data_IF_439091575348
#
_entry.id   IF_439091575348
#
_cell.length_a   1.000
_cell.length_b   1.000
_cell.length_c   1.000
_cell.angle_alpha   90.00
_cell.angle_beta   90.00
_cell.angle_gamma   90.00
#
_symmetry.space_group_name_H-M   'P 1'
#
loop_
_entity.id
_entity.type
_entity.pdbx_description
1 polymer ?
#
# COMPACT_ATOMS: atom_id res chain seq x y z
N UNK A 1 -5.95 -28.35 10.82
CA UNK A 1 -5.42 -28.13 12.21
C UNK A 1 -4.81 -27.30 12.80
N UNK A 2 -4.93 -26.27 13.37
CA UNK A 2 -4.51 -24.90 13.83
C UNK A 2 -5.36 -23.72 14.63
N UNK A 3 -6.16 -24.27 15.18
CA UNK A 3 -7.07 -23.06 15.28
C UNK A 3 -6.60 -21.50 15.55
N UNK A 4 -6.62 -20.78 15.35
CA UNK A 4 -5.65 -18.89 14.64
C UNK A 4 -6.39 -18.82 16.37
N UNK A 5 -5.50 -18.31 17.76
CA UNK A 5 -5.69 -18.22 18.71
C UNK A 5 -6.01 -16.87 18.62
N UNK A 6 -7.26 -16.28 19.53
CA UNK A 6 -7.58 -15.01 19.20
C UNK A 6 -6.41 -13.93 20.11
N UNK A 7 -6.16 -12.85 19.36
CA UNK A 7 -5.14 -11.90 19.86
C UNK A 7 -5.30 -11.26 21.30
N UNK A 8 -4.56 -11.83 22.10
CA UNK A 8 -5.01 -11.46 23.88
C UNK A 8 -4.57 -9.54 23.81
N UNK A 9 -5.21 -9.33 24.71
CA UNK A 9 -5.26 -7.65 24.64
C UNK A 9 -5.36 -7.61 26.36
N UNK A 10 -4.63 -5.95 26.78
CA UNK A 10 -5.13 -5.69 28.14
C UNK A 10 -5.59 -4.54 27.80
N UNK A 11 -6.54 -4.21 28.76
CA UNK A 11 -7.27 -2.51 28.76
C UNK A 11 -7.30 -2.26 30.24
N UNK A 12 -6.15 -0.83 30.29
CA UNK A 12 -6.33 0.17 31.25
C UNK A 12 -6.25 0.83 30.46
N UNK A 13 -7.48 2.23 31.35
CA UNK A 13 -7.79 3.40 30.29
C UNK A 13 -7.98 5.35 30.91
N UNK A 14 -7.42 5.70 30.14
CA UNK A 14 -8.14 7.12 30.09
C UNK A 14 -8.33 8.13 29.07
N UNK A 15 -9.71 8.98 28.94
CA UNK A 15 -10.15 9.42 28.13
C UNK A 15 -9.72 10.70 27.78
N UNK A 16 -9.50 10.65 26.63
CA UNK A 16 -8.67 11.91 26.04
C UNK A 16 -10.06 12.51 24.97
N UNK A 17 -10.42 14.18 25.45
CA UNK A 17 -11.28 14.83 24.98
C UNK A 17 -11.04 15.38 23.84
N UNK A 18 -11.23 15.56 22.56
CA UNK A 18 -11.54 16.73 21.88
C UNK A 18 -12.86 16.85 21.00
N UNK A 19 -13.48 17.56 21.11
CA UNK A 19 -15.02 17.88 20.32
C UNK A 19 -14.71 18.63 19.07
N UNK A 20 -14.74 18.09 17.70
CA UNK A 20 -14.73 19.02 16.63
C UNK A 20 -15.73 19.73 16.43
N UNK A 21 -15.94 21.18 16.56
CA UNK A 21 -17.61 21.21 15.81
C UNK A 21 -17.74 21.48 15.11
N UNK A 22 -19.03 21.51 14.39
CA UNK A 22 -19.82 20.96 13.28
C UNK A 22 -19.29 22.28 12.27
N UNK A 23 -19.09 23.54 12.48
CA UNK A 23 -19.56 24.53 11.61
C UNK A 23 -18.24 24.86 10.61
N UNK A 24 -16.96 24.03 10.21
CA UNK A 24 -15.96 24.68 9.40
C UNK A 24 -15.54 23.29 8.20
N UNK A 25 -15.90 24.14 7.34
CA UNK A 25 -15.29 23.08 6.17
C UNK A 25 -15.98 21.96 6.03
N UNK A 26 -17.22 22.00 4.98
CA UNK A 26 -17.43 20.95 4.41
C UNK A 26 -16.53 19.80 3.77
N UNK A 27 -16.34 18.77 4.49
CA UNK A 27 -15.36 17.59 4.20
C UNK A 27 -15.67 16.84 2.98
N UNK A 28 -14.60 16.82 2.45
CA UNK A 28 -14.93 16.32 0.91
C UNK A 28 -15.44 15.06 0.92
N UNK A 29 -15.88 14.54 0.23
CA UNK A 29 -16.75 13.11 0.32
C UNK A 29 -15.90 12.23 0.27
N UNK A 30 -15.95 11.05 0.27
CA UNK A 30 -15.08 10.11 0.25
C UNK A 30 -14.72 9.17 -1.27
N UNK A 31 -13.28 9.30 -1.75
CA UNK A 31 -13.17 9.01 -3.17
C UNK A 31 -13.31 8.21 -3.35
N UNK A 32 -13.91 7.84 -4.59
CA UNK A 32 -14.61 6.27 -5.73
C UNK A 32 -13.80 5.19 -5.48
N UNK A 33 -12.55 4.88 -5.06
CA UNK A 33 -11.59 3.88 -4.20
C UNK A 33 -11.80 3.57 -2.74
N UNK A 34 -12.19 4.47 -1.87
CA UNK A 34 -12.42 4.23 -0.43
C UNK A 34 -13.48 4.16 -0.37
N UNK A 35 -14.71 4.19 -1.60
CA UNK A 35 -16.06 3.67 -1.12
C UNK A 35 -15.86 2.24 -1.79
N UNK A 36 -15.55 1.97 -2.65
CA UNK A 36 -15.32 0.59 -3.37
C UNK A 36 -14.87 -0.14 -2.48
N UNK A 37 -13.76 0.27 -1.62
CA UNK A 37 -12.86 -0.58 -0.42
C UNK A 37 -13.85 -0.86 0.85
N UNK A 38 -15.11 -0.41 1.32
CA UNK A 38 -16.08 -0.91 2.01
C UNK A 38 -17.41 -1.97 1.32
N UNK A 39 -17.29 -2.40 -0.16
CA UNK A 39 -17.73 -3.24 -0.48
C UNK A 39 -17.66 -4.50 0.02
N UNK A 40 -18.48 -5.28 0.51
CA UNK A 40 -18.59 -6.32 1.39
C UNK A 40 -17.01 -7.39 0.59
N UNK A 41 -16.02 -7.87 0.96
CA UNK A 41 -15.24 -8.60 0.59
C UNK A 41 -14.20 -7.78 -0.03
N UNK A 42 -14.34 -6.76 0.10
CA UNK A 42 -12.72 -4.99 -0.48
C UNK A 42 -12.20 -4.77 0.43
N UNK A 43 -12.46 -5.05 1.72
CA UNK A 43 -11.98 -4.78 2.94
C UNK A 43 -10.39 -4.48 2.35
N UNK A 44 -9.40 -3.68 2.66
CA UNK A 44 -7.97 -3.30 1.91
C UNK A 44 -7.83 -2.41 3.22
N UNK A 45 -6.81 -3.74 3.88
CA UNK A 45 -6.10 -3.05 4.85
C UNK A 45 -4.56 -2.76 4.66
N UNK A 46 -3.83 -1.35 4.92
CA UNK A 46 -2.36 -1.22 5.01
C UNK A 46 -2.19 -1.31 6.24
N UNK A 47 -1.23 -2.19 6.29
CA UNK A 47 -0.23 -2.63 7.57
C UNK A 47 1.28 -1.89 7.27
N UNK A 48 1.84 -0.99 8.21
CA UNK A 48 2.74 -0.66 7.95
C UNK A 48 3.65 -1.23 9.90
N UNK A 49 4.43 -1.33 9.85
CA UNK A 49 5.39 -1.99 11.12
C UNK A 49 6.34 -0.96 10.93
N UNK A 50 7.21 -0.96 11.79
CA UNK A 50 7.73 0.33 12.49
C UNK A 50 8.58 0.00 14.00
N UNK A 51 9.99 0.16 13.78
CA UNK A 51 11.21 -0.46 14.29
C UNK A 51 11.23 0.62 15.00
N UNK A 52 11.69 0.73 16.28
CA UNK A 52 11.83 1.68 17.33
C UNK A 52 13.43 1.20 17.97
N UNK A 53 14.72 2.20 18.24
CA UNK A 53 16.02 1.47 18.50
C UNK A 53 15.83 2.16 19.97
N UNK A 54 14.52 2.07 20.45
CA UNK A 54 14.32 1.74 22.29
C UNK A 54 13.20 1.22 22.45
N UNK A 55 12.73 0.87 23.81
CA UNK A 55 11.47 0.25 24.22
C UNK A 55 10.55 1.12 23.44
N UNK A 56 9.33 0.85 23.32
CA UNK A 56 8.06 2.04 23.10
C UNK A 56 7.27 2.15 24.71
N UNK A 57 6.89 3.43 24.75
CA UNK A 57 6.24 3.45 26.48
C UNK A 57 5.21 3.77 26.15
N UNK A 58 4.05 2.88 26.67
CA UNK A 58 2.58 2.71 25.50
C UNK A 58 2.16 4.62 26.08
N UNK A 59 2.19 4.97 27.33
CA UNK A 59 1.84 6.21 27.85
C UNK A 59 2.26 7.24 26.67
N UNK A 60 3.30 7.53 26.78
CA UNK A 60 4.03 8.54 26.20
C UNK A 60 3.75 8.75 24.20
N UNK A 61 3.65 7.28 24.21
CA UNK A 61 3.36 6.93 22.79
C UNK A 61 1.37 7.49 22.69
N UNK A 62 0.56 7.18 23.28
CA UNK A 62 -0.87 7.26 23.26
C UNK A 62 -0.57 9.42 23.69
N UNK A 63 -0.06 9.62 24.62
CA UNK A 63 -0.21 11.35 24.66
C UNK A 63 0.35 12.05 23.57
N UNK A 64 1.07 11.21 22.91
CA UNK A 64 1.72 12.45 21.40
C UNK A 64 0.96 12.19 20.20
N UNK A 65 0.26 10.61 20.22
CA UNK A 65 -0.45 10.53 19.74
C UNK A 65 -1.83 11.39 19.56
N UNK A 66 -2.15 12.13 20.57
CA UNK A 66 -3.30 12.96 21.15
C UNK A 66 -2.95 13.66 20.84
N UNK A 67 -1.91 14.77 20.65
CA UNK A 67 -0.99 15.82 20.55
C UNK A 67 -0.58 16.48 18.65
N UNK A 68 -0.78 14.98 18.27
CA UNK A 68 -0.05 15.13 16.50
C UNK A 68 -1.49 14.58 15.78
N UNK A 69 -1.33 13.06 15.48
CA UNK A 69 -1.96 12.43 14.59
C UNK A 69 -3.45 12.31 15.14
N UNK A 70 -3.88 12.50 15.82
CA UNK A 70 -5.12 13.02 16.18
C UNK A 70 -5.70 14.46 15.92
N UNK A 71 -4.94 15.73 15.46
CA UNK A 71 -5.63 16.57 14.94
C UNK A 71 -6.01 16.52 13.69
N UNK A 72 -5.81 15.26 12.56
CA UNK A 72 -6.04 15.09 11.52
C UNK A 72 -7.96 14.52 11.46
N UNK A 73 -8.98 15.64 11.51
CA UNK A 73 -10.12 15.04 11.46
C UNK A 73 -10.62 13.71 11.03
N UNK A 74 -9.77 13.04 9.74
CA UNK A 74 -10.44 11.68 9.08
C UNK A 74 -10.14 10.82 9.74
N UNK A 75 -9.25 10.99 11.19
CA UNK A 75 -8.76 9.62 12.09
C UNK A 75 -9.53 9.79 12.82
N UNK A 76 -10.37 10.91 13.14
CA UNK A 76 -11.50 11.30 14.31
C UNK A 76 -12.77 11.41 13.73
N UNK A 77 -13.03 10.60 12.60
CA UNK A 77 -14.49 10.42 12.00
C UNK A 77 -14.92 9.40 11.48
N UNK A 78 -16.07 9.13 11.75
CA UNK A 78 -16.85 7.83 10.93
C UNK A 78 -17.18 7.49 9.87
N UNK A 79 -16.78 6.65 9.07
CA UNK A 79 -17.42 6.64 7.48
C UNK A 79 -18.83 6.01 7.46
N UNK A 80 -19.92 6.82 7.30
CA UNK A 80 -21.38 6.46 7.42
C UNK A 80 -21.53 6.17 5.93
N UNK A 81 -22.29 5.26 5.42
CA UNK A 81 -23.29 4.91 4.40
C UNK A 81 -25.09 5.98 5.09
N UNK A 82 -25.04 7.24 3.74
CA UNK A 82 -26.26 7.39 3.91
C UNK A 82 -27.15 6.37 2.84
N UNK A 83 -28.30 6.36 3.90
CA UNK A 83 -29.24 4.90 3.15
C UNK A 83 -30.00 5.79 2.33
N UNK A 84 -30.32 7.34 2.33
CA UNK A 84 -31.71 7.58 1.38
C UNK A 84 -30.60 7.76 -0.11
N UNK A 85 -29.45 8.22 -0.38
CA UNK A 85 -28.99 8.50 -1.61
C UNK A 85 -27.65 7.51 -1.44
N UNK A 86 -27.48 6.66 -1.26
CA UNK A 86 -26.35 5.70 -1.26
C UNK A 86 -24.69 6.55 -1.34
N UNK A 87 -24.27 7.77 -0.54
CA UNK A 87 -23.18 8.59 -0.49
C UNK A 87 -22.62 7.99 0.69
N UNK A 88 -21.47 8.26 0.98
CA UNK A 88 -20.93 7.90 2.26
C UNK A 88 -19.92 9.18 2.59
N UNK A 89 -20.80 9.45 4.08
CA UNK A 89 -19.94 10.20 4.79
C UNK A 89 -18.71 10.84 5.69
N UNK A 90 -18.35 11.13 6.25
CA UNK A 90 -17.14 11.54 6.97
C UNK A 90 -18.31 12.57 8.20
N UNK A 91 -18.08 11.91 9.51
CA UNK A 91 -19.28 12.41 10.82
C UNK A 91 -17.71 12.14 11.52
N UNK A 92 -17.49 12.89 12.23
CA UNK A 92 -16.95 13.60 13.38
C UNK A 92 -17.30 12.43 15.14
N UNK A 93 -16.45 11.93 15.31
CA UNK A 93 -16.77 11.41 16.28
C UNK A 93 -15.68 12.00 17.64
N UNK A 94 -16.33 11.17 19.23
CA UNK A 94 -15.15 11.24 20.22
C UNK A 94 -14.11 9.56 19.72
N UNK A 95 -12.98 10.20 19.69
CA UNK A 95 -11.73 8.89 19.58
C UNK A 95 -11.48 8.46 21.42
N UNK A 96 -11.83 7.47 21.68
CA UNK A 96 -10.73 6.45 22.85
C UNK A 96 -9.70 6.08 22.08
N UNK A 97 -8.47 6.65 22.73
CA UNK A 97 -7.34 6.29 21.98
C UNK A 97 -6.80 4.53 22.78
N UNK A 98 -7.44 4.44 23.66
CA UNK A 98 -7.69 2.77 24.49
C UNK A 98 -8.11 2.13 23.59
N UNK A 99 -8.97 2.43 22.40
CA UNK A 99 -10.00 1.17 21.80
C UNK A 99 -9.29 1.11 20.70
N UNK A 100 -7.93 2.11 20.21
CA UNK A 100 -7.58 2.18 18.90
C UNK A 100 -5.74 1.53 19.32
N UNK A 101 -5.14 2.21 20.29
CA UNK A 101 -3.71 1.81 20.94
C UNK A 101 -3.74 0.53 21.80
N UNK A 102 -3.26 -1.12 20.69
CA UNK A 102 -3.32 -2.17 21.74
C UNK A 102 -1.95 -2.50 21.87
N UNK A 103 -2.24 -2.90 23.34
CA UNK A 103 -0.53 -3.40 23.82
C UNK A 103 -0.79 -5.15 23.47
N UNK A 104 0.43 -5.83 22.73
CA UNK A 104 0.18 -7.38 22.68
C UNK A 104 0.66 -7.80 24.24
N UNK A 105 -0.11 -8.88 24.20
CA UNK A 105 0.32 -10.12 25.14
C UNK A 105 1.89 -10.66 24.89
N UNK A 106 2.77 -10.49 25.34
CA UNK A 106 4.16 -11.24 24.98
C UNK A 106 3.86 -12.36 25.76
N UNK A 107 4.38 -13.91 25.12
CA UNK A 107 4.69 -15.08 25.62
C UNK A 107 6.19 -14.52 25.98
N UNK A 108 5.83 -14.97 27.13
CA UNK A 108 7.82 -14.61 27.88
C UNK A 108 8.97 -16.33 27.15
N UNK A 109 7.93 -17.50 26.29
CA UNK A 109 8.63 -18.04 25.90
C UNK A 109 8.57 -18.26 24.93
N UNK A 110 8.17 -17.42 23.98
CA UNK A 110 8.32 -17.44 22.31
C UNK A 110 9.93 -17.87 22.22
N UNK A 111 9.77 -18.66 20.91
CA UNK A 111 11.08 -19.06 20.92
C UNK A 111 11.71 -18.18 19.18
N UNK A 112 11.01 -17.39 18.47
CA UNK A 112 11.21 -16.06 17.74
C UNK A 112 10.36 -15.11 17.71
N UNK A 113 11.06 -13.90 18.08
CA UNK A 113 10.75 -12.78 17.96
C UNK A 113 10.24 -12.27 16.57
N UNK A 114 11.14 -13.01 15.45
CA UNK A 114 10.63 -12.45 14.40
C UNK A 114 9.29 -13.26 13.82
N UNK A 115 9.19 -14.64 13.83
CA UNK A 115 8.19 -15.49 13.50
C UNK A 115 7.12 -14.57 14.42
N UNK A 116 6.93 -14.53 15.59
CA UNK A 116 6.12 -13.82 16.41
C UNK A 116 5.25 -12.54 15.48
N UNK A 117 5.96 -11.87 15.63
CA UNK A 117 5.85 -10.21 14.51
C UNK A 117 4.93 -10.87 13.25
N UNK A 118 5.47 -11.70 12.38
CA UNK A 118 5.14 -12.54 11.29
C UNK A 118 3.99 -12.65 11.63
N UNK A 119 3.49 -13.91 12.43
CA UNK A 119 2.28 -14.37 12.37
C UNK A 119 1.09 -13.32 13.46
N UNK A 120 1.56 -12.35 14.12
CA UNK A 120 0.69 -11.45 14.96
C UNK A 120 0.21 -10.62 13.31
N UNK A 121 0.93 -10.19 12.50
CA UNK A 121 0.61 -9.48 11.27
C UNK A 121 -0.25 -10.42 10.02
N UNK A 122 0.07 -11.88 9.88
CA UNK A 122 -0.76 -12.44 8.88
C UNK A 122 -2.13 -12.90 9.87
N UNK A 123 -2.85 -12.83 11.06
CA UNK A 123 -3.99 -12.27 11.79
C UNK A 123 -4.49 -11.34 11.65
N UNK A 124 -4.01 -10.40 11.71
CA UNK A 124 -3.93 -9.21 11.26
C UNK A 124 -4.67 -8.52 10.03
N UNK A 125 -3.88 -9.42 9.13
CA UNK A 125 -4.69 -9.04 7.61
C UNK A 125 -6.34 -10.20 7.54
N UNK A 126 -6.91 -10.59 8.17
CA UNK A 126 -7.74 -10.94 8.56
C UNK A 126 -8.72 -10.81 9.56
N UNK A 127 -8.55 -10.08 10.61
CA UNK A 127 -9.28 -9.20 11.26
C UNK A 127 -9.88 -8.57 11.07
N UNK A 128 -11.48 -8.31 11.00
CA UNK A 128 -11.87 -7.05 10.67
C UNK A 128 -12.08 -6.27 11.58
N UNK A 129 -12.04 -5.20 11.06
CA UNK A 129 -12.25 -3.72 11.73
C UNK A 129 -13.78 -3.04 12.00
N UNK A 130 -13.43 -2.63 13.45
CA UNK A 130 -15.06 -2.16 13.79
C UNK A 130 -15.75 -0.95 13.48
N UNK A 131 -16.93 -0.84 12.82
CA UNK A 131 -16.94 0.67 11.61
C UNK A 131 -17.95 1.40 12.86
N UNK A 132 -17.64 0.57 14.12
CA UNK A 132 -18.15 1.73 15.39
C UNK A 132 -17.22 2.94 16.18
N UNK A 133 -16.07 3.06 15.17
CA UNK A 133 -15.00 3.70 15.28
C UNK A 133 -14.37 4.24 14.74
N UNK A 134 -13.42 5.39 14.48
CA UNK A 134 -12.59 5.31 12.97
C UNK A 134 -11.80 4.15 12.65
N UNK A 135 -11.54 4.36 11.33
CA UNK A 135 -10.73 3.02 10.91
C UNK A 135 -9.54 2.96 10.61
N UNK A 136 -9.02 2.79 11.95
CA UNK A 136 -7.72 2.80 12.25
C UNK A 136 -7.08 1.68 13.64
N UNK A 137 -6.02 1.25 13.69
CA UNK A 137 -5.46 0.76 15.12
C UNK A 137 -4.42 0.71 15.10
N UNK A 138 -3.73 0.35 16.10
CA UNK A 138 -2.31 0.36 16.33
C UNK A 138 -1.78 -0.52 17.12
N UNK A 139 -0.93 -1.48 17.17
CA UNK A 139 -0.34 -2.56 18.19
C UNK A 139 1.10 -2.44 18.32
N UNK A 140 1.04 -2.12 19.59
CA UNK A 140 2.81 -2.29 20.30
C UNK A 140 2.76 -3.24 20.83
N UNK A 141 3.57 -3.92 20.28
CA UNK A 141 4.49 -5.61 20.46
C UNK A 141 5.26 -5.55 21.50
N UNK A 142 6.37 -4.10 21.22
CA UNK A 142 7.62 -4.03 22.64
C UNK A 142 8.28 -4.90 22.40
N UNK A 143 8.21 -5.93 21.50
CA UNK A 143 8.93 -7.44 21.64
C UNK A 143 10.71 -6.53 20.85
N UNK A 144 11.56 -7.24 21.10
CA UNK A 144 13.07 -6.83 20.97
C UNK A 144 13.55 -7.98 19.62
N UNK A 145 13.78 -7.65 18.53
CA UNK A 145 14.06 -8.22 16.98
C UNK A 145 15.45 -8.24 17.35
N UNK A 146 15.98 -8.48 16.12
CA UNK A 146 18.03 -8.55 16.03
C UNK A 146 18.04 -6.79 15.24
N UNK A 147 17.30 -6.05 15.18
CA UNK A 147 17.36 -4.71 14.23
C UNK A 147 16.57 -4.03 15.03
N UNK A 148 15.83 -4.13 16.43
CA UNK A 148 15.04 -3.19 16.97
C UNK A 148 14.86 -3.52 18.36
N UNK A 149 14.86 -2.50 19.37
CA UNK A 149 14.47 -2.78 20.61
C UNK A 149 13.15 -2.98 21.43
N UNK A 150 12.28 -1.78 19.87
CA UNK A 150 10.89 -2.02 20.34
C UNK A 150 10.11 -2.11 19.04
N UNK A 151 8.88 -2.70 18.74
CA UNK A 151 8.45 -2.90 17.16
C UNK A 151 6.72 -2.71 17.57
N UNK A 152 5.82 -1.21 16.66
CA UNK A 152 4.68 -1.21 16.33
C UNK A 152 4.46 -1.66 15.30
N UNK A 153 2.75 -1.63 15.05
CA UNK A 153 2.68 -2.22 13.75
C UNK A 153 0.78 -1.20 13.83
N UNK A 154 1.09 -0.77 12.88
CA UNK A 154 0.15 0.27 12.27
C UNK A 154 -0.46 -0.15 11.00
N UNK A 155 -2.62 -0.09 11.54
CA UNK A 155 -3.19 -0.88 10.25
C UNK A 155 -4.23 0.12 10.56
N UNK A 156 -4.53 0.45 8.89
CA UNK A 156 -5.04 1.69 8.52
C UNK A 156 -6.68 0.86 7.40
N UNK A 157 -7.36 1.37 7.49
CA UNK A 157 -8.47 0.84 6.19
C UNK A 157 -8.10 1.34 5.11
N UNK A 158 -7.69 0.90 4.18
CA UNK A 158 -7.45 1.94 2.91
C UNK A 158 -8.17 3.19 2.21
N UNK A 159 -9.55 3.39 2.98
CA UNK A 159 -10.45 4.67 2.51
C UNK A 159 -9.91 5.68 3.74
N UNK A 160 -9.53 5.43 4.36
CA UNK A 160 -8.27 6.59 5.01
C UNK A 160 -7.77 6.92 3.88
N UNK A 161 -6.73 6.91 2.96
CA UNK A 161 -6.12 7.52 2.51
C UNK A 161 -5.11 6.38 1.48
N UNK A 162 -3.96 6.88 0.60
CA UNK A 162 -3.13 5.94 -0.39
C UNK A 162 -1.65 6.23 0.68
N UNK A 163 -0.74 5.48 0.10
CA UNK A 163 0.52 5.37 0.73
C UNK A 163 0.81 6.73 0.54
N UNK A 164 0.80 8.13 -0.11
CA UNK A 164 1.24 9.28 -0.04
C UNK A 164 0.60 9.46 0.86
N UNK A 165 -0.88 9.73 1.29
CA UNK A 165 -1.03 10.32 2.69
C UNK A 165 -1.20 10.11 3.60
N UNK A 166 -1.12 8.32 4.03
CA UNK A 166 -0.74 8.29 5.11
C UNK A 166 1.24 8.10 5.66
N UNK A 167 2.27 8.48 3.99
CA UNK A 167 3.31 9.16 4.39
C UNK A 167 3.21 10.69 4.76
N UNK A 168 2.44 11.37 4.49
CA UNK A 168 2.47 12.70 5.20
C UNK A 168 1.97 12.93 6.53
N UNK A 169 1.31 11.54 6.70
CA UNK A 169 0.84 11.87 8.16
C UNK A 169 2.29 11.51 8.99
N UNK A 170 2.73 10.77 8.77
CA UNK A 170 3.76 10.37 9.08
C UNK A 170 4.65 11.36 9.76
N UNK A 171 5.06 11.81 8.65
CA UNK A 171 5.71 13.40 8.49
C UNK A 171 5.47 14.45 9.26
N UNK A 172 3.89 14.45 9.20
CA UNK A 172 3.30 15.69 10.48
C UNK A 172 3.60 15.07 11.74
N UNK A 173 3.50 14.10 11.73
CA UNK A 173 3.26 13.33 13.83
C UNK A 173 4.80 13.43 13.61
N UNK A 174 6.16 13.46 13.17
CA UNK A 174 7.09 13.16 13.36
C UNK A 174 7.85 14.91 13.34
N UNK A 175 8.95 14.50 14.01
CA UNK A 175 9.85 15.71 14.50
C UNK A 175 11.49 15.24 14.24
N UNK A 176 12.11 16.43 13.96
CA UNK A 176 14.02 16.33 13.89
C UNK A 176 14.25 15.84 15.25
N UNK A 177 15.65 14.85 15.44
CA UNK A 177 15.93 14.52 16.55
C UNK A 177 16.79 15.93 17.06
N UNK A 178 17.65 16.82 15.96
CA UNK A 178 18.14 17.71 16.54
C UNK A 178 17.18 18.99 16.93
N UNK A 179 15.80 19.27 16.25
CA UNK A 179 14.77 19.93 16.87
C UNK A 179 13.54 19.70 16.88
N UNK A 180 12.91 19.58 17.95
CA UNK A 180 11.64 19.04 19.19
C UNK A 180 10.41 19.59 18.10
N UNK A 181 10.47 21.13 17.64
CA UNK A 181 9.40 21.19 16.65
C UNK A 181 9.33 21.37 15.51
N UNK A 182 10.28 21.13 14.94
CA UNK A 182 10.73 21.47 13.36
C UNK A 182 10.28 19.86 12.79
N UNK A 183 9.03 19.86 11.53
CA UNK A 183 9.25 18.79 11.07
C UNK A 183 10.17 18.28 10.12
N UNK A 184 10.01 17.02 10.26
CA UNK A 184 11.46 16.38 9.31
C UNK A 184 11.74 17.36 7.83
N UNK A 185 12.81 17.39 7.53
CA UNK A 185 12.99 17.47 6.06
C UNK A 185 13.56 16.61 5.06
N UNK A 186 12.60 16.34 4.57
CA UNK A 186 13.34 15.16 2.92
C UNK A 186 14.72 15.92 2.61
N UNK A 187 15.12 14.78 2.02
CA UNK A 187 16.28 15.28 1.02
C UNK A 187 15.19 15.68 -0.53
N UNK A 188 15.30 17.19 -0.87
CA UNK A 188 14.83 17.93 -1.70
C UNK A 188 14.89 17.23 -3.41
N UNK A 189 13.58 16.88 -3.65
CA UNK A 189 13.96 16.71 -5.28
C UNK A 189 14.03 18.17 -6.36
N UNK A 190 15.49 18.32 -6.75
CA UNK A 190 15.80 19.55 -7.42
C UNK A 190 14.81 19.32 -8.11
N UNK A 191 14.17 20.91 -8.45
CA UNK A 191 13.16 21.07 -9.33
C UNK A 191 13.37 20.40 -10.22
N UNK A 192 12.36 19.58 -10.77
CA UNK A 192 12.70 19.35 -12.02
C UNK A 192 12.23 20.19 -12.78
N UNK A 193 13.18 20.86 -13.94
CA UNK A 193 12.30 21.63 -14.50
C UNK A 193 11.34 20.80 -15.22
N UNK A 194 10.14 22.28 -15.29
CA UNK A 194 8.64 22.04 -15.79
C UNK A 194 9.45 21.26 -17.31
N UNK A 195 9.00 20.11 -18.15
CA UNK A 195 9.07 19.46 -19.16
C UNK A 195 9.29 20.67 -20.62
N UNK A 196 10.54 20.72 -20.73
CA UNK A 196 10.19 21.98 -22.07
C UNK A 196 9.67 21.03 -22.71
N UNK A 197 8.81 21.99 -23.64
CA UNK A 197 7.55 21.29 -24.41
C UNK A 197 8.22 20.11 -25.55
N UNK A 198 7.38 19.20 -24.83
CA UNK A 198 7.80 17.75 -25.35
C UNK A 198 7.39 17.71 -26.84
N UNK A 199 8.92 17.16 -27.33
CA UNK A 199 8.73 17.24 -28.99
C UNK A 199 7.48 16.41 -29.29
N UNK A 200 7.03 16.83 -30.39
CA UNK A 200 5.78 16.40 -31.07
C UNK A 200 6.16 14.71 -31.57
N UNK A 201 7.17 13.86 -31.88
CA UNK A 201 7.66 13.15 -31.71
C UNK A 201 7.06 12.23 -30.17
N UNK A 202 8.12 13.05 -29.29
CA UNK A 202 7.54 12.42 -27.89
C UNK A 202 5.69 12.54 -27.68
N UNK A 203 5.11 13.32 -28.23
CA UNK A 203 3.89 13.68 -28.09
C UNK A 203 3.33 12.17 -28.71
N UNK A 204 3.46 11.78 -29.58
CA UNK A 204 2.84 10.85 -30.39
C UNK A 204 3.52 9.30 -29.98
N UNK A 205 4.39 9.70 -29.47
CA UNK A 205 4.97 8.17 -28.74
C UNK A 205 3.81 8.11 -27.39
N UNK A 206 3.81 9.07 -26.74
CA UNK A 206 3.01 8.66 -25.63
C UNK A 206 1.68 8.30 -26.01
N UNK A 207 0.97 9.30 -27.29
CA UNK A 207 -0.51 8.69 -27.51
C UNK A 207 -0.22 7.13 -27.99
N UNK A 208 0.84 6.61 -28.85
CA UNK A 208 0.67 5.35 -29.55
C UNK A 208 1.38 4.12 -28.31
N UNK A 209 1.93 4.32 -27.20
CA UNK A 209 1.99 4.18 -26.20
C UNK A 209 0.29 3.45 -25.77
N UNK A 210 -0.24 5.01 -25.22
CA UNK A 210 -1.26 4.94 -24.34
C UNK A 210 -2.59 3.90 -25.28
N UNK A 211 -2.58 4.05 -26.66
CA UNK A 211 -3.58 3.33 -27.48
C UNK A 211 -3.23 1.68 -27.12
N UNK A 212 -2.02 1.38 -27.35
CA UNK A 212 -1.56 -0.32 -27.04
C UNK A 212 -2.01 -0.60 -25.46
N UNK A 213 -1.66 0.57 -24.72
CA UNK A 213 -1.95 -0.29 -23.10
C UNK A 213 -3.71 -0.29 -23.15
N UNK A 214 -4.30 0.55 -23.91
CA UNK A 214 -5.70 0.78 -23.54
C UNK A 214 -6.67 -0.28 -24.54
N UNK A 215 -6.27 -0.67 -25.87
CA UNK A 215 -5.91 -2.22 -26.22
C UNK A 215 -5.65 -3.61 -25.95
N UNK A 216 -4.47 -3.59 -25.02
CA UNK A 216 -4.01 -4.76 -24.48
C UNK A 216 -4.83 -4.45 -22.68
N UNK A 217 -5.30 -3.89 -22.21
CA UNK A 217 -5.86 -3.73 -21.07
C UNK A 217 -7.23 -4.43 -21.56
N UNK A 218 -8.00 -3.83 -22.55
CA UNK A 218 -10.09 -4.43 -23.07
C UNK A 218 -9.22 -5.94 -23.11
N UNK A 219 -8.30 -6.43 -24.25
CA UNK A 219 -7.52 -7.53 -24.76
C UNK A 219 -7.11 -8.03 -23.31
N UNK A 220 -6.85 -8.26 -22.64
CA UNK A 220 -6.54 -8.31 -21.26
C UNK A 220 -8.24 -8.68 -19.99
N UNK A 221 -8.93 -8.06 -20.55
CA UNK A 221 -9.79 -8.30 -19.92
C UNK A 221 -11.06 -9.62 -20.18
N UNK A 222 -10.91 -9.11 -21.36
CA UNK A 222 -11.77 -10.43 -22.52
C UNK A 222 -11.50 -11.65 -22.55
N UNK A 223 -9.77 -11.15 -23.03
CA UNK A 223 -9.39 -12.36 -23.73
C UNK A 223 -8.21 -13.22 -23.31
N UNK A 224 -7.30 -12.29 -22.94
CA UNK A 224 -6.04 -12.60 -22.71
C UNK A 224 -5.88 -13.16 -21.57
N UNK A 225 -6.41 -14.02 -20.55
CA UNK A 225 -6.22 -14.68 -19.07
C UNK A 225 -4.59 -14.94 -19.37
N UNK A 226 -4.11 -15.45 -17.79
CA UNK A 226 -2.51 -15.39 -17.60
C UNK A 226 -3.06 -17.47 -17.21
N UNK A 227 -1.33 -17.25 -17.54
CA UNK A 227 -1.26 -18.91 -17.53
C UNK A 227 -1.35 -19.59 -15.91
N UNK A 228 -2.31 -20.62 -16.06
CA UNK A 228 -2.71 -21.37 -14.51
C UNK A 228 -0.94 -21.72 -13.98
N UNK A 229 -0.27 -20.71 -13.17
CA UNK A 229 0.87 -21.23 -12.28
C UNK A 229 0.60 -21.80 -10.89
N UNK A 230 1.51 -22.28 -10.60
CA UNK A 230 1.75 -22.81 -9.12
C UNK A 230 1.24 -21.51 -8.25
N UNK A 231 1.33 -20.11 -8.98
CA UNK A 231 0.89 -19.11 -7.20
C UNK A 231 -0.53 -18.82 -7.73
N UNK A 232 -1.30 -19.12 -8.60
CA UNK A 232 -2.42 -18.83 -9.14
C UNK A 232 -3.48 -19.53 -7.64
N UNK A 233 -4.02 -18.63 -6.65
CA UNK A 233 -4.71 -19.14 -5.55
C UNK A 233 -5.97 -19.60 -6.22
N UNK A 234 -6.82 -20.52 -5.60
CA UNK A 234 -8.10 -20.56 -5.59
C UNK A 234 -9.22 -18.99 -4.96
N UNK A 235 -10.07 -19.50 -5.59
CA UNK A 235 -11.54 -18.18 -5.14
C UNK A 235 -11.61 -18.44 -3.65
N UNK A 236 -11.67 -17.57 -2.82
CA UNK A 236 -11.63 -17.78 -1.14
C UNK A 236 -10.21 -17.51 -0.60
N UNK A 237 -9.12 -17.63 -1.46
CA UNK A 237 -7.87 -17.48 -0.83
C UNK A 237 -7.44 -15.86 0.04
N UNK A 238 -7.94 -15.29 -0.61
CA UNK A 238 -8.26 -13.59 -0.04
C UNK A 238 -8.82 -13.29 1.25
N UNK A 239 -9.30 -14.90 1.58
CA UNK A 239 -9.95 -14.16 3.34
C UNK A 239 -8.86 -15.66 3.89
N UNK A 240 -7.85 -16.01 3.66
CA UNK A 240 -6.95 -16.44 4.20
C UNK A 240 -5.89 -15.74 4.75
N UNK A 241 -5.52 -15.81 5.63
CA UNK A 241 -4.08 -15.11 6.46
C UNK A 241 -2.88 -15.12 5.44
N UNK A 242 -2.40 -14.33 5.04
CA UNK A 242 -1.12 -13.94 4.20
C UNK A 242 0.24 -14.17 5.42
N UNK A 243 0.93 -15.20 4.63
CA UNK A 243 2.39 -15.35 5.01
C UNK A 243 3.13 -14.03 4.94
N UNK A 244 3.93 -13.67 5.89
CA UNK A 244 4.55 -12.52 5.88
C UNK A 244 6.00 -13.12 6.57
N UNK A 245 7.00 -12.54 5.04
CA UNK A 245 8.63 -12.88 5.42
C UNK A 245 9.27 -11.53 5.26
N UNK A 246 10.16 -11.08 6.67
CA UNK A 246 11.24 -9.86 6.74
C UNK A 246 12.61 -10.47 6.23
N UNK A 247 12.77 -9.19 5.18
CA UNK A 247 14.69 -9.88 4.72
C UNK A 247 14.76 -8.26 4.65
N UNK A 248 15.96 -8.08 5.12
CA UNK A 248 16.53 -6.75 5.06
C UNK A 248 17.56 -6.98 3.69
N UNK A 249 17.53 -5.90 2.85
CA UNK A 249 18.38 -5.67 1.61
C UNK A 249 19.10 -4.33 1.97
N UNK A 250 19.88 -3.96 1.27
CA UNK A 250 21.16 -3.29 1.37
C UNK A 250 21.21 -2.48 0.10
N UNK A 251 20.40 -0.96 0.60
CA UNK A 251 19.94 -0.15 -0.22
C UNK A 251 20.96 0.69 -0.81
N UNK A 252 22.41 0.24 -0.62
CA UNK A 252 23.71 0.89 -1.08
C UNK A 252 24.08 0.05 -2.18
N UNK A 253 23.54 -1.20 -2.03
CA UNK A 253 23.66 -2.25 -3.61
C UNK A 253 22.60 -2.36 -4.28
N UNK A 254 21.24 -1.85 -4.04
CA UNK A 254 20.69 -1.62 -4.91
C UNK A 254 20.55 -0.20 -5.88
N UNK A 255 21.32 0.84 -5.24
CA UNK A 255 21.94 2.19 -5.85
C UNK A 255 23.00 2.04 -6.18
N UNK A 256 23.58 0.83 -6.08
CA UNK A 256 25.11 0.55 -7.35
C UNK A 256 24.73 0.16 -8.63
N UNK A 257 23.83 -0.99 -8.75
CA UNK A 257 23.67 -1.42 -9.65
C UNK A 257 22.64 -0.28 -10.76
N UNK A 258 21.70 -0.08 -9.37
CA UNK A 258 21.34 1.79 -10.40
C UNK A 258 22.37 2.35 -11.29
N UNK A 259 23.41 2.98 -10.51
CA UNK A 259 24.46 3.89 -11.26
C UNK A 259 24.86 3.46 -11.88
N UNK A 260 25.08 1.77 -12.27
CA UNK A 260 25.92 0.45 -12.99
C UNK A 260 25.45 0.44 -14.52
N UNK A 261 23.90 0.98 -14.35
CA UNK A 261 22.95 0.07 -15.12
C UNK A 261 22.22 1.67 -15.85
N UNK A 262 22.31 2.72 -15.47
CA UNK A 262 21.88 3.86 -15.91
C UNK A 262 20.41 3.73 -15.48
N UNK A 263 19.59 2.85 -14.63
CA UNK A 263 18.11 3.01 -14.22
C UNK A 263 17.60 3.66 -13.35
N UNK A 264 16.31 3.02 -12.29
CA UNK A 264 15.54 3.72 -11.44
C UNK A 264 16.21 2.48 -10.41
N UNK A 265 15.76 3.26 -8.92
CA UNK A 265 15.75 1.60 -7.48
C UNK A 265 14.42 0.90 -7.93
N UNK A 266 13.45 1.01 -8.55
CA UNK A 266 12.31 0.78 -9.09
C UNK A 266 12.53 -0.19 -10.20
N UNK A 267 13.05 0.32 -10.96
CA UNK A 267 13.65 -0.77 -12.38
C UNK A 267 14.16 -2.23 -11.58
N UNK A 268 14.97 -1.52 -10.74
CA UNK A 268 16.51 -2.71 -10.20
C UNK A 268 15.37 -3.91 -9.43
N UNK A 269 14.36 -3.04 -8.77
CA UNK A 269 13.31 -4.03 -7.31
C UNK A 269 12.94 -4.88 -8.32
N UNK A 270 12.09 -4.41 -9.40
CA UNK A 270 11.33 -5.09 -10.28
C UNK A 270 11.98 -6.20 -11.39
N UNK A 271 13.03 -6.04 -11.70
CA UNK A 271 14.19 -6.80 -12.14
C UNK A 271 14.76 -7.86 -10.77
N UNK A 272 14.82 -7.40 -9.88
CA UNK A 272 14.95 -9.02 -8.87
C UNK A 272 13.28 -9.32 -8.51
N UNK A 273 12.53 -8.88 -8.45
CA UNK A 273 11.07 -9.30 -8.02
C UNK A 273 10.86 -10.43 -9.35
N UNK A 274 11.00 -10.02 -11.14
CA UNK A 274 10.90 -11.25 -12.04
C UNK A 274 11.97 -12.12 -11.94
N UNK A 275 13.01 -11.71 -11.47
CA UNK A 275 14.31 -12.95 -11.59
C UNK A 275 13.73 -13.97 -10.18
N UNK A 276 13.00 -13.46 -9.08
CA UNK A 276 13.09 -14.60 -8.16
C UNK A 276 11.77 -14.89 -8.45
N UNK A 277 10.17 -14.46 -9.14
CA UNK A 277 9.48 -15.35 -9.36
C UNK A 277 9.77 -16.18 -10.46
N UNK A 278 10.98 -16.03 -11.36
CA UNK A 278 11.24 -16.79 -12.98
C UNK A 278 12.01 -18.20 -12.07
N UNK A 279 12.85 -17.80 -10.83
CA UNK A 279 13.43 -19.08 -10.07
C UNK A 279 12.46 -20.00 -9.11
N UNK A 280 11.69 -19.49 -8.53
CA UNK A 280 10.41 -20.12 -7.83
C UNK A 280 10.12 -20.92 -8.76
N UNK A 281 9.50 -20.27 -9.66
CA UNK A 281 8.15 -21.02 -10.77
C UNK A 281 9.17 -22.22 -11.00
N UNK A 282 10.21 -21.91 -11.84
CA UNK A 282 11.15 -22.79 -12.07
C UNK A 282 11.54 -24.03 -11.01
N UNK A 283 11.87 -23.70 -10.16
CA UNK A 283 12.00 -24.89 -8.92
C UNK A 283 10.70 -25.77 -8.54
N UNK A 284 9.69 -25.00 -8.63
CA UNK A 284 8.27 -25.21 -8.63
C UNK A 284 7.42 -26.65 -9.25
N UNK A 285 7.70 -26.27 -10.52
CA UNK A 285 7.41 -26.91 -11.58
C UNK A 285 8.58 -28.46 -11.44
N UNK A 286 9.79 -28.46 -11.11
CA UNK A 286 10.27 -29.84 -11.52
C UNK A 286 10.36 -30.24 -10.07
N UNK A 287 9.62 -29.59 -8.96
CA UNK A 287 9.33 -30.53 -7.76
C UNK A 287 8.17 -31.33 -7.62
N UNK A 288 7.11 -30.80 -8.87
CA UNK A 288 6.03 -31.48 -9.19
C UNK A 288 6.34 -32.82 -10.25
N UNK A 289 7.38 -32.60 -10.75
CA UNK A 289 7.48 -33.69 -12.29
C UNK A 289 8.78 -34.33 -12.07
N UNK A 290 9.24 -35.26 -10.33
CA UNK A 290 10.43 -36.12 -10.47
C UNK A 290 11.64 -35.42 -10.70
N UNK A 291 11.57 -33.82 -10.60
CA UNK A 291 12.99 -33.38 -10.74
C UNK A 291 13.09 -32.72 -12.61
N UNK A 292 12.15 -33.09 -13.45
CA UNK A 292 12.42 -32.57 -14.92
C UNK A 292 11.66 -30.80 -14.47
N UNK A 293 12.22 -30.28 -15.13
CA UNK A 293 11.46 -28.80 -15.13
C UNK A 293 11.09 -28.57 -16.45
N UNK A 294 9.20 -29.78 -16.58
CA UNK A 294 8.43 -28.90 -17.48
C UNK A 294 7.77 -27.74 -16.82
N UNK A 295 8.55 -26.41 -17.24
CA UNK A 295 8.03 -24.80 -17.57
C UNK A 295 7.46 -24.79 -18.47
N UNK A 296 6.30 -24.24 -18.91
CA UNK A 296 5.40 -23.91 -19.96
C UNK A 296 6.32 -22.83 -20.74
N UNK A 297 6.78 -22.85 -21.99
CA UNK A 297 7.12 -21.91 -22.48
C UNK A 297 6.05 -20.54 -22.70
N UNK A 298 6.79 -19.87 -22.51
CA UNK A 298 5.71 -18.13 -22.48
C UNK A 298 4.81 -18.13 -21.79
N UNK A 299 5.21 -18.25 -20.28
CA UNK A 299 4.47 -18.28 -19.31
C UNK A 299 4.00 -16.39 -19.21
N UNK A 300 2.74 -16.33 -19.38
CA UNK A 300 2.42 -15.09 -19.31
C UNK A 300 1.40 -14.69 -17.58
N UNK A 301 2.12 -13.52 -17.24
CA UNK A 301 2.19 -12.97 -15.48
C UNK A 301 1.96 -11.57 -15.66
N UNK A 302 1.27 -11.03 -15.04
CA UNK A 302 0.89 -9.72 -15.16
C UNK A 302 0.98 -9.26 -13.57
N UNK A 303 1.28 -8.31 -13.11
CA UNK A 303 1.07 -7.10 -12.22
C UNK A 303 0.81 -6.60 -11.86
N UNK A 304 -0.01 -5.63 -10.96
CA UNK A 304 -0.77 -4.56 -10.85
C UNK A 304 0.11 -3.87 -10.73
N UNK A 305 0.68 -2.89 -11.11
CA UNK A 305 1.56 -1.51 -10.15
C UNK A 305 0.63 -0.34 -10.10
N UNK A 306 0.66 0.35 -8.98
CA UNK A 306 -0.45 1.67 -8.61
C UNK A 306 1.42 2.87 -9.06
N UNK A 307 0.06 4.04 -9.27
CA UNK A 307 0.63 5.52 -9.74
C UNK A 307 0.27 6.24 -8.82
N UNK A 308 0.85 7.07 -8.19
CA UNK A 308 0.19 8.23 -7.66
C UNK A 308 -0.04 9.11 -8.91
N UNK A 309 -1.52 9.86 -8.72
CA UNK A 309 -1.86 10.74 -9.86
C UNK A 309 -1.56 11.85 -9.42
N UNK A 310 -1.27 12.74 -7.94
CA UNK A 310 -0.94 14.13 -7.83
C UNK A 310 0.20 14.10 -8.70
N UNK A 311 -0.22 15.37 -9.45
CA UNK A 311 0.88 17.18 -10.43
C UNK A 311 2.03 16.53 -9.78
N UNK A 312 1.82 17.05 -8.49
CA UNK A 312 3.66 17.28 -7.50
C UNK A 312 3.24 16.52 -6.43
N UNK A 313 4.31 15.77 -6.07
CA UNK A 313 4.64 15.32 -4.38
C UNK A 313 5.82 16.28 -3.82
N UNK A 314 5.53 17.39 -3.84
CA UNK A 314 6.78 18.37 -3.19
C UNK A 314 6.77 17.98 -2.01
N UNK A 315 7.47 18.17 -1.62
CA UNK A 315 8.15 18.03 0.31
C UNK A 315 7.22 18.80 1.07
N UNK A 316 7.35 19.96 0.16
CA UNK A 316 6.19 21.33 0.83
C UNK A 316 4.85 20.98 0.52
N UNK A 317 4.18 20.22 0.29
CA UNK A 317 2.77 19.33 0.33
C UNK A 317 2.80 18.21 1.32
N UNK A 318 3.39 18.14 1.93
CA UNK A 318 3.44 17.13 3.03
C UNK A 318 3.29 17.63 4.52
N UNK A 319 3.58 18.62 4.63
CA UNK A 319 3.26 19.68 6.01
C UNK A 319 2.10 20.32 5.94
N UNK A 320 1.13 20.60 4.83
CA UNK A 320 -0.37 21.60 4.95
C UNK A 320 -1.20 20.13 5.15
N UNK A 321 -1.36 19.85 6.41
CA UNK A 321 -2.68 18.96 6.49
C UNK A 321 -4.06 19.48 6.02
N UNK A 322 -3.90 20.89 6.17
CA UNK A 322 -5.57 21.43 5.45
C UNK A 322 -5.59 21.83 4.00
N UNK A 323 -4.49 22.00 2.84
CA UNK A 323 -4.55 22.11 1.91
C UNK A 323 -5.34 21.06 0.79
N UNK A 324 -6.60 21.41 0.26
CA UNK A 324 -6.94 21.01 -0.51
C UNK A 324 -6.63 19.72 -1.38
N UNK A 325 -6.90 19.00 -1.57
CA UNK A 325 -6.56 17.74 -2.64
C UNK A 325 -5.22 17.45 -2.03
N UNK A 326 -4.62 16.97 -1.10
CA UNK A 326 -3.11 16.12 -0.33
C UNK A 326 -4.08 14.97 -0.03
N UNK A 327 -5.28 14.58 0.40
CA UNK A 327 -5.83 13.66 0.99
C UNK A 327 -6.62 12.84 0.37
N UNK A 328 -6.96 11.58 0.77
CA UNK A 328 -7.37 10.82 0.08
C UNK A 328 -7.15 9.62 -1.00
N UNK A 329 -7.60 8.76 -2.00
CA UNK A 329 -7.05 7.86 -2.52
C UNK A 329 -7.03 8.39 -4.18
N UNK A 330 -5.34 8.91 -4.41
CA UNK A 330 -5.30 9.59 -6.01
C UNK A 330 -4.00 8.49 -6.54
N UNK A 331 -4.92 7.28 -6.66
CA UNK A 331 -4.19 6.60 -7.23
C UNK A 331 -4.62 5.69 -8.61
N UNK A 332 -4.01 5.48 -9.42
CA UNK A 332 -4.30 5.14 -10.43
C UNK A 332 -3.39 3.72 -10.67
N UNK A 333 -3.69 2.73 -12.05
CA UNK A 333 -2.40 1.60 -11.97
C UNK A 333 -2.38 1.05 -13.54
N UNK A 334 -1.80 0.37 -13.49
CA UNK A 334 -0.98 -0.33 -15.16
C UNK A 334 -0.94 -1.72 -14.93
N UNK A 335 -1.19 -2.25 -16.12
CA UNK A 335 -0.51 -3.52 -15.82
C UNK A 335 0.52 -3.80 -16.54
N UNK A 336 1.36 -4.38 -15.70
CA UNK A 336 3.09 -4.50 -15.95
C UNK A 336 3.03 -6.21 -16.78
N UNK A 337 3.44 -6.38 -17.71
CA UNK A 337 3.06 -8.05 -18.22
C UNK A 337 5.45 -8.34 -17.66
N UNK A 338 4.88 -9.15 -16.68
CA UNK A 338 6.46 -9.82 -16.15
C UNK A 338 7.25 -10.45 -17.07
N UNK A 339 8.18 -10.45 -17.51
CA UNK A 339 9.11 -11.54 -17.65
C UNK A 339 9.33 -12.90 -17.17
N UNK A 340 9.14 -13.75 -17.30
CA UNK A 340 9.09 -15.18 -16.98
C UNK A 340 10.36 -15.96 -17.21
N UNK A 341 11.57 -16.13 -17.14
CA UNK A 341 12.10 -16.86 -17.37
C UNK A 341 13.56 -16.76 -17.04
N UNK A 342 14.68 -17.85 -16.83
CA UNK A 342 16.02 -17.70 -16.25
C UNK A 342 16.74 -17.17 -17.52
N UNK A 343 17.51 -16.05 -17.03
CA UNK A 343 18.34 -15.17 -18.01
C UNK A 343 19.79 -15.44 -17.64
N UNK A 344 20.23 -15.98 -18.52
CA UNK A 344 21.85 -15.86 -18.20
C UNK A 344 22.40 -15.37 -17.85
N UNK A 345 22.51 -13.70 -18.19
CA UNK A 345 22.64 -12.59 -17.45
C UNK A 345 22.10 -11.99 -16.44
N UNK A 346 22.19 -12.17 -15.35
CA UNK A 346 20.85 -11.85 -14.33
C UNK A 346 20.89 -10.14 -14.17
N UNK A 347 21.18 -9.64 -15.47
CA UNK A 347 21.24 -7.95 -15.39
C UNK A 347 20.33 -7.87 -16.38
N UNK A 348 19.61 -8.91 -17.31
CA UNK A 348 18.74 -8.40 -18.15
C UNK A 348 17.08 -8.61 -18.07
N UNK A 349 17.06 -8.89 -16.67
CA UNK A 349 16.17 -9.02 -15.35
C UNK A 349 15.89 -7.09 -15.31
N UNK A 350 16.56 -6.38 -15.18
CA UNK A 350 17.04 -5.13 -14.75
C UNK A 350 16.86 -4.20 -16.38
N UNK A 351 17.16 -4.98 -17.33
CA UNK A 351 16.91 -3.65 -18.62
C UNK A 351 15.93 -4.57 -19.10
N UNK A 352 14.90 -5.86 -19.35
CA UNK A 352 13.57 -5.61 -19.28
C UNK A 352 12.52 -4.80 -18.29
N UNK A 353 12.73 -5.00 -16.89
CA UNK A 353 11.97 -4.40 -16.15
C UNK A 353 12.27 -2.37 -16.71
N UNK A 354 13.07 -2.26 -16.89
CA UNK A 354 13.52 -0.30 -17.23
C UNK A 354 12.75 -0.65 -18.68
N UNK A 355 12.55 -1.26 -19.77
CA UNK A 355 11.75 -1.50 -20.76
C UNK A 355 10.74 -1.49 -20.80
N UNK A 356 9.95 -2.22 -19.61
CA UNK A 356 8.46 -2.21 -19.27
C UNK A 356 7.56 -0.94 -18.73
N UNK A 357 8.79 -0.53 -17.70
CA UNK A 357 8.11 0.53 -16.68
C UNK A 357 8.48 2.48 -17.54
N UNK A 358 9.36 2.21 -18.37
CA UNK A 358 9.67 3.41 -19.37
C UNK A 358 8.09 3.42 -20.20
N UNK A 359 7.51 2.34 -20.99
CA UNK A 359 6.70 1.82 -22.25
C UNK A 359 5.15 2.77 -20.96
N UNK A 360 5.04 2.53 -19.70
CA UNK A 360 4.23 2.17 -19.01
C UNK A 360 3.96 3.67 -18.36
N UNK A 361 5.21 4.60 -17.77
CA UNK A 361 5.45 5.69 -17.68
C UNK A 361 5.35 7.16 -18.58
N UNK A 362 5.68 5.93 -20.21
CA UNK A 362 5.14 7.00 -21.25
C UNK A 362 3.67 6.72 -21.89
N UNK A 363 2.85 6.46 -21.21
CA UNK A 363 1.67 6.13 -21.38
C UNK A 363 0.16 7.01 -20.22
N UNK A 364 -0.50 7.27 -20.68
CA UNK A 364 -1.74 8.01 -20.23
C UNK A 364 -2.43 6.47 -19.27
N UNK A 365 -2.27 5.32 -19.18
CA UNK A 365 -2.58 3.87 -18.80
C UNK A 365 -3.10 4.22 -17.11
N UNK A 366 -2.29 4.56 -16.17
CA UNK A 366 -3.19 5.17 -15.24
C UNK A 366 -3.86 5.92 -14.75
N UNK A 367 -3.90 7.15 -15.58
CA UNK A 367 -5.07 8.35 -16.05
C UNK A 367 -6.01 8.04 -16.50
N UNK A 368 -6.19 6.61 -17.16
CA UNK A 368 -7.36 6.35 -17.75
C UNK A 368 -7.95 4.83 -17.05
N UNK A 369 -6.90 4.45 -16.41
CA UNK A 369 -7.81 3.35 -15.29
C UNK A 369 -8.88 4.02 -13.97
N UNK A 370 -7.88 5.08 -13.79
CA UNK A 370 -8.29 5.43 -12.52
C UNK A 370 -9.86 6.48 -13.03
N UNK A 371 -10.18 7.12 -14.69
CA UNK A 371 -11.28 7.50 -15.03
C UNK A 371 -11.82 6.73 -15.30
N UNK A 372 -12.06 5.58 -15.68
CA UNK A 372 -12.83 4.43 -16.46
C UNK A 372 -13.43 3.89 -14.86
N UNK A 373 -12.25 3.85 -13.56
CA UNK A 373 -12.93 3.21 -12.30
C UNK A 373 -13.99 3.95 -11.97
N UNK A 374 -13.62 5.52 -12.20
CA UNK A 374 -14.81 6.55 -11.68
C UNK A 374 -15.77 6.33 -12.24
N UNK A 375 -16.01 6.19 -14.06
CA UNK A 375 -16.88 6.18 -15.03
C UNK A 375 -17.69 4.90 -14.32
N UNK A 376 -17.43 3.86 -14.35
CA UNK A 376 -18.01 2.46 -14.28
C UNK A 376 -18.86 2.42 -12.34
N UNK A 377 -17.97 3.23 -11.94
CA UNK A 377 -18.49 3.67 -10.63
C UNK A 377 -20.00 4.55 -10.51
N UNK A 378 -19.75 5.38 -11.10
CA UNK A 378 -20.75 6.59 -11.67
C UNK A 378 -22.19 5.57 -12.74
N UNK A 379 -21.66 4.50 -13.63
CA UNK A 379 -22.84 4.59 -14.61
C UNK A 379 -23.28 2.97 -13.94
N UNK A 380 -22.73 2.26 -13.36
CA UNK A 380 -23.25 1.28 -13.12
C UNK A 380 -23.30 0.63 -11.19
N UNK A 381 -22.87 1.65 -10.48
CA UNK A 381 -22.81 1.44 -9.24
C UNK A 381 -21.14 0.66 -8.64
N UNK A 382 -21.74 0.43 -7.47
CA UNK A 382 -20.15 -0.36 -6.84
C UNK A 382 -20.34 -1.91 -6.87
N UNK A 383 -21.48 -2.44 -7.01
CA UNK A 383 -21.64 -3.55 -7.05
C UNK A 383 -20.84 -4.60 -8.44
N UNK A 384 -21.30 -3.58 -9.35
CA UNK A 384 -20.81 -4.51 -10.93
C UNK A 384 -18.73 -4.10 -10.99
N UNK A 385 -19.22 -3.03 -10.75
CA UNK A 385 -17.12 -1.97 -10.30
C UNK A 385 -16.44 -3.84 -9.52
N UNK A 386 -16.80 -4.27 -8.50
CA UNK A 386 -16.37 -5.09 -7.86
C UNK A 386 -16.23 -6.46 -8.59
N UNK A 387 -16.59 -7.21 -9.31
CA UNK A 387 -17.00 -7.77 -10.14
C UNK A 387 -15.63 -7.95 -11.51
N UNK A 388 -15.29 -7.04 -11.56
CA UNK A 388 -14.08 -6.48 -12.64
C UNK A 388 -12.73 -6.57 -11.99
N UNK A 389 -12.77 -6.16 -10.70
CA UNK A 389 -11.42 -5.68 -9.58
C UNK A 389 -11.28 -6.74 -9.28
N UNK A 390 -11.92 -8.17 -8.66
CA UNK A 390 -11.43 -9.61 -9.01
C UNK A 390 -11.08 -10.52 -10.44
#
# INVERSE_FOLDING_TARGET
>A
MNSLRGIRTTKEGETYNKGFKKEEENEQPLSPMARLFHEPGSDVYIIGIMGSKTKICPQVFKDNLALTFLKNRRFCSLQVMDKENGSMEWIPTHVNIDDHVIIAKLDPNMESSDKFIEDYISNLTISPMENTKPLWDLHILDVKTQETEGTCVFRFHHSLGDGISLMNLLLSCTRKVSDPEALPTLPGNNKRPATKVASIWSGLGVLWNSLIALLMFVLTALFLKDTSTPMKGSIGVERKPRRFLIKSVSLADIKMVKEAMNVTINDVVLGVTQAGISRYLHRRYSEDHNGIADVPDNIRLRATNFFNLRATTRVEDFTDMNKHGTWGNKIGYALLSLNIGLKKDPLDNVRDAKAIMERKKTSLEPLFTYFFTNLLLKLFGMKVVFIYFL
#
